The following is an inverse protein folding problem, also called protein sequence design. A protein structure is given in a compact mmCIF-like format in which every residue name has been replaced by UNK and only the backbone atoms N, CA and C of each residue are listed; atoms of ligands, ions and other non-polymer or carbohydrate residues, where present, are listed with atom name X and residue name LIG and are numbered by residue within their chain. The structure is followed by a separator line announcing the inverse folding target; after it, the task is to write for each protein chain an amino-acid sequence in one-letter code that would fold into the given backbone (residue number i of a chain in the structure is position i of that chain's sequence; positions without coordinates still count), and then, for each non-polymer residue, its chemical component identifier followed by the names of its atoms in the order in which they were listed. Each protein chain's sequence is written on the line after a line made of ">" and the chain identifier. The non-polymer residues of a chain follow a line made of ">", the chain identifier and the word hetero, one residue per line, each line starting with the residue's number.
data_IF_299998529322
#
_entry.id   IF_299998529322
#
_cell.length_a   1.000
_cell.length_b   1.000
_cell.length_c   1.000
_cell.angle_alpha   90.00
_cell.angle_beta   90.00
_cell.angle_gamma   90.00
#
_symmetry.space_group_name_H-M   'P 1'
#
loop_
_entity.id
_entity.type
_entity.pdbx_description
1 polymer ?
#
# COMPACT_ATOMS: atom_id res chain seq x y z
N UNK A 1 -26.61 19.14 20.64
CA UNK A 1 -26.11 17.77 21.18
C UNK A 1 -25.43 16.81 20.04
N UNK A 2 -24.30 17.60 19.35
CA UNK A 2 -24.13 17.18 17.91
C UNK A 2 -22.68 16.40 17.51
N UNK A 3 -21.67 16.96 18.05
CA UNK A 3 -20.20 17.17 18.21
C UNK A 3 -19.89 15.45 18.43
N UNK A 4 -20.17 14.98 20.00
CA UNK A 4 -19.31 14.38 20.75
C UNK A 4 -19.80 13.42 20.00
N UNK A 5 -21.31 12.45 19.54
CA UNK A 5 -21.51 11.46 19.07
C UNK A 5 -21.15 11.28 17.80
N UNK A 6 -20.89 12.34 17.43
CA UNK A 6 -20.16 12.75 15.50
C UNK A 6 -18.60 12.05 15.82
N UNK A 7 -17.82 12.27 16.60
CA UNK A 7 -16.71 11.89 17.03
C UNK A 7 -16.24 10.12 17.55
N UNK A 8 -17.16 9.75 17.79
CA UNK A 8 -17.43 8.56 18.70
C UNK A 8 -17.97 7.62 17.28
N UNK A 9 -18.97 8.13 16.60
CA UNK A 9 -19.01 7.65 14.49
C UNK A 9 -17.91 7.25 14.26
N UNK A 10 -16.82 8.36 14.01
CA UNK A 10 -15.44 8.34 13.04
C UNK A 10 -15.08 7.48 13.77
N UNK A 11 -14.56 6.89 15.11
CA UNK A 11 -13.89 6.69 15.84
C UNK A 11 -14.43 5.33 15.39
N UNK A 12 -15.32 4.95 15.65
CA UNK A 12 -15.62 3.39 15.45
C UNK A 12 -15.57 2.76 13.92
N UNK A 13 -16.13 3.91 12.50
CA UNK A 13 -15.82 3.63 11.50
C UNK A 13 -14.38 3.19 11.33
N UNK A 14 -13.12 3.77 11.47
CA UNK A 14 -11.78 4.04 11.76
C UNK A 14 -11.25 2.90 12.39
N UNK A 15 -12.16 1.87 13.47
CA UNK A 15 -11.60 1.16 13.69
C UNK A 15 -11.95 0.01 13.27
N UNK A 16 -13.15 -0.16 12.56
CA UNK A 16 -13.97 -1.22 12.12
C UNK A 16 -13.10 -1.22 10.68
N UNK A 17 -12.52 0.13 10.00
CA UNK A 17 -11.95 0.09 8.56
C UNK A 17 -10.73 -0.67 8.74
N UNK A 18 -9.94 -0.59 9.88
CA UNK A 18 -8.48 -0.55 10.92
C UNK A 18 -8.07 -2.38 10.66
N UNK A 19 -9.29 -2.52 12.07
CA UNK A 19 -9.32 -4.48 12.16
C UNK A 19 -10.32 -5.24 10.89
N UNK A 20 -10.81 -4.66 10.15
CA UNK A 20 -11.18 -5.57 9.26
C UNK A 20 -10.09 -5.15 8.21
N UNK A 21 -9.01 -4.18 7.64
CA UNK A 21 -8.12 -4.35 6.88
C UNK A 21 -7.00 -5.05 7.04
N UNK A 22 -6.75 -5.18 8.99
CA UNK A 22 -5.33 -5.93 9.63
C UNK A 22 -5.81 -7.26 9.36
N UNK A 23 -6.70 -8.01 9.15
CA UNK A 23 -7.39 -9.07 9.37
C UNK A 23 -6.90 -10.21 8.55
N UNK A 24 -6.89 -9.27 6.76
CA UNK A 24 -6.70 -9.61 5.62
C UNK A 24 -5.64 -9.01 4.99
N UNK A 25 -4.46 -8.40 6.07
CA UNK A 25 -3.66 -7.92 5.37
C UNK A 25 -2.31 -8.39 4.28
N UNK A 26 -2.21 -9.74 4.79
CA UNK A 26 -1.22 -10.57 4.02
C UNK A 26 -1.80 -10.87 2.76
N UNK A 27 -3.44 -10.47 2.42
CA UNK A 27 -3.78 -10.88 0.98
C UNK A 27 -4.35 -10.05 0.16
N UNK A 28 -3.79 -8.40 1.13
CA UNK A 28 -4.57 -7.16 0.18
C UNK A 28 -3.39 -6.93 -0.84
N UNK A 29 -3.96 -6.64 -1.85
CA UNK A 29 -3.16 -5.89 -3.32
C UNK A 29 -2.77 -4.41 -2.79
N UNK A 30 -1.87 -3.88 -3.91
CA UNK A 30 -1.48 -2.80 -3.85
C UNK A 30 -2.71 -1.52 -3.95
N UNK A 31 -3.50 -2.11 -4.46
CA UNK A 31 -4.86 -0.98 -5.31
C UNK A 31 -5.67 -1.36 -3.77
N UNK A 32 -6.05 -2.10 -3.51
CA UNK A 32 -6.47 -3.11 -2.11
C UNK A 32 -6.59 -1.45 -0.94
N UNK A 33 -4.97 -1.93 -0.68
CA UNK A 33 -4.01 -1.13 -0.03
C UNK A 33 -3.96 0.59 0.12
N UNK A 34 -3.82 0.72 -1.50
CA UNK A 34 -4.29 1.93 -1.29
C UNK A 34 -6.12 2.74 -1.31
N UNK A 35 -6.83 2.17 -1.40
CA UNK A 35 -8.13 2.18 -1.43
C UNK A 35 -8.53 2.28 0.18
N UNK A 36 -7.75 1.63 1.02
CA UNK A 36 -7.75 1.68 2.57
C UNK A 36 -7.02 2.66 3.35
N UNK A 37 -6.07 3.54 2.53
CA UNK A 37 -5.31 4.43 3.10
C UNK A 37 -6.05 5.64 2.59
N UNK A 38 -6.84 5.52 1.58
CA UNK A 38 -7.62 6.60 1.17
C UNK A 38 -8.70 6.92 2.01
N UNK A 39 -9.57 5.98 2.31
CA UNK A 39 -10.65 5.70 2.70
C UNK A 39 -9.97 5.91 4.64
N UNK A 40 -8.97 5.67 5.25
CA UNK A 40 -8.61 6.19 6.54
C UNK A 40 -8.35 7.39 6.34
N UNK A 41 -7.82 8.12 5.14
CA UNK A 41 -7.77 9.31 5.08
C UNK A 41 -8.72 10.05 5.42
N UNK A 42 -9.41 9.77 4.59
CA UNK A 42 -11.21 10.49 4.48
C UNK A 42 -11.73 10.65 6.07
N UNK A 43 -11.60 9.51 6.84
CA UNK A 43 -12.32 9.52 8.32
C UNK A 43 -11.34 10.41 9.13
N UNK A 44 -9.85 10.70 9.16
CA UNK A 44 -8.94 10.83 9.86
C UNK A 44 -9.33 12.51 9.86
N UNK A 45 -9.43 13.05 8.78
CA UNK A 45 -9.41 14.63 8.52
C UNK A 45 -11.00 14.70 8.96
N UNK A 46 -12.29 13.88 8.63
CA UNK A 46 -13.42 14.46 9.47
C UNK A 46 -13.38 14.85 11.09
N UNK A 47 -12.41 13.88 11.70
CA UNK A 47 -12.20 13.51 12.59
C UNK A 47 -11.24 14.53 13.48
N UNK A 48 -10.40 15.05 12.57
CA UNK A 48 -9.35 16.58 12.70
C UNK A 48 -10.40 17.74 12.60
N UNK A 49 -11.36 18.09 11.81
CA UNK A 49 -12.32 18.89 11.56
C UNK A 49 -13.21 18.99 12.72
N UNK A 50 -13.42 18.18 13.56
CA UNK A 50 -14.40 18.22 14.60
C UNK A 50 -13.62 18.40 15.64
N UNK A 51 -12.38 18.53 15.38
CA UNK A 51 -11.27 19.14 16.42
C UNK A 51 -10.40 17.78 17.81
N UNK A 52 -10.67 16.84 16.83
CA UNK A 52 -9.28 15.84 16.61
C UNK A 52 -9.38 15.19 18.30
N UNK A 53 -8.54 14.52 18.10
CA UNK A 53 -8.40 14.11 19.80
C UNK A 53 -8.47 15.14 20.93
N UNK A 54 -7.74 16.45 20.54
CA UNK A 54 -8.33 17.08 22.15
C UNK A 54 -9.38 17.44 22.60
N UNK A 55 -10.39 17.33 21.82
CA UNK A 55 -11.98 16.72 21.93
C UNK A 55 -12.64 15.47 22.40
N UNK A 56 -11.35 14.23 22.23
CA UNK A 56 -11.91 13.22 22.89
C UNK A 56 -11.74 12.46 23.92
N UNK A 57 -12.57 11.82 24.75
CA UNK A 57 -12.83 11.11 25.60
C UNK A 57 -11.98 10.05 26.26
N UNK A 58 -11.71 9.86 27.78
CA UNK A 58 -10.66 8.77 27.76
C UNK A 58 -10.99 7.22 26.89
N UNK A 59 -12.57 6.85 26.79
CA UNK A 59 -12.77 5.66 26.10
C UNK A 59 -12.38 5.29 24.56
N UNK A 60 -12.55 7.20 24.09
CA UNK A 60 -11.84 7.34 22.50
C UNK A 60 -10.56 7.58 21.71
N UNK A 61 -9.65 7.68 23.68
CA UNK A 61 -8.83 7.42 23.12
C UNK A 61 -8.16 6.11 23.65
N UNK A 62 -8.73 5.74 24.26
CA UNK A 62 -7.95 4.39 24.42
C UNK A 62 -8.50 3.21 22.47
N UNK A 63 -9.54 3.81 22.29
CA UNK A 63 -10.01 3.44 21.18
C UNK A 63 -8.58 3.47 19.69
N UNK A 64 -8.65 4.95 19.79
CA UNK A 64 -7.47 5.29 18.99
C UNK A 64 -6.12 4.58 19.30
N UNK A 65 -5.74 5.03 20.55
CA UNK A 65 -4.39 4.18 20.97
C UNK A 65 -4.54 2.40 20.40
N UNK A 66 -5.58 1.62 20.25
CA UNK A 66 -5.73 0.55 19.79
C UNK A 66 -5.44 0.62 17.99
N UNK A 67 -6.54 1.45 17.13
CA UNK A 67 -5.91 1.77 16.28
C UNK A 67 -4.09 1.95 15.77
N UNK A 68 -3.99 2.67 16.29
CA UNK A 68 -2.59 3.28 16.11
C UNK A 68 -1.86 1.81 16.34
N UNK A 69 -1.96 1.28 17.03
CA UNK A 69 -0.83 -0.11 17.59
C UNK A 69 -0.94 -0.96 16.13
N UNK A 70 -1.55 -0.80 14.96
CA UNK A 70 -1.48 -1.26 13.51
C UNK A 70 -0.41 -0.60 12.64
N UNK A 71 -0.41 1.02 13.01
CA UNK A 71 0.11 1.74 11.74
C UNK A 71 1.45 0.67 11.80
N UNK A 72 2.51 0.23 12.13
CA UNK A 72 3.87 -0.25 12.19
C UNK A 72 3.51 -1.58 10.92
N UNK A 73 2.37 -2.62 11.41
CA UNK A 73 1.88 -3.58 10.65
C UNK A 73 1.20 -3.32 9.23
N UNK A 74 0.37 -2.18 8.96
CA UNK A 74 0.72 -1.38 7.93
C UNK A 74 1.56 -0.91 6.84
N UNK A 75 2.32 -0.09 7.81
CA UNK A 75 3.83 0.75 7.10
C UNK A 75 4.42 -0.58 7.10
N UNK A 76 4.87 -1.44 7.05
CA UNK A 76 5.24 -2.76 6.98
C UNK A 76 4.55 -3.90 5.59
N UNK A 77 3.57 -3.24 5.26
CA UNK A 77 2.86 -4.21 4.21
C UNK A 77 3.16 -3.29 3.09
N UNK A 78 3.09 -2.11 3.45
CA UNK A 78 3.37 -0.96 2.08
C UNK A 78 4.71 -1.54 1.65
N UNK A 79 5.63 -1.05 2.60
CA UNK A 79 6.98 -1.27 2.75
C UNK A 79 7.38 -2.80 1.62
N UNK A 80 7.02 -3.78 1.70
CA UNK A 80 6.83 -5.11 1.09
C UNK A 80 6.49 -4.99 -0.15
N UNK A 81 5.30 -4.32 -0.45
CA UNK A 81 4.31 -4.01 -1.53
C UNK A 81 5.15 -3.58 -2.83
N UNK A 82 6.30 -2.23 -2.23
CA UNK A 82 7.09 -1.23 -3.05
C UNK A 82 8.15 -2.61 -3.08
N UNK A 83 8.55 -2.86 -2.26
CA UNK A 83 10.13 -3.61 -2.62
C UNK A 83 9.75 -4.79 -3.52
N UNK A 84 8.18 -5.90 -3.56
CA UNK A 84 8.13 -6.38 -4.34
C UNK A 84 7.85 -5.81 -6.32
N UNK A 85 7.06 -4.67 -5.94
CA UNK A 85 7.06 -3.72 -6.87
C UNK A 85 8.65 -3.23 -7.80
N UNK A 86 9.52 -3.53 -7.11
CA UNK A 86 11.12 -2.78 -7.52
C UNK A 86 11.63 -4.18 -8.13
N UNK A 87 11.14 -5.89 -6.97
CA UNK A 87 12.26 -6.89 -7.77
C UNK A 87 11.54 -7.25 -8.90
N UNK A 88 10.23 -7.10 -9.58
CA UNK A 88 9.63 -7.23 -10.47
C UNK A 88 10.13 -6.46 -11.90
N UNK A 89 10.32 -4.96 -11.37
CA UNK A 89 11.14 -4.13 -12.23
C UNK A 89 12.99 -4.75 -12.48
N UNK A 90 13.23 -4.85 -11.55
CA UNK A 90 15.19 -5.46 -11.87
C UNK A 90 14.41 -6.76 -12.69
N UNK A 91 13.92 -7.50 -12.40
CA UNK A 91 13.72 -9.17 -13.17
C UNK A 91 13.71 -8.65 -14.30
N UNK A 92 12.60 -8.12 -15.00
CA UNK A 92 12.49 -7.73 -16.28
C UNK A 92 13.47 -6.69 -17.03
N UNK A 93 14.44 -5.90 -16.22
CA UNK A 93 15.41 -5.34 -16.92
C UNK A 93 16.37 -6.36 -17.25
N UNK A 94 16.81 -7.18 -16.69
CA UNK A 94 17.73 -8.94 -16.63
C UNK A 94 17.14 -9.31 -17.62
N UNK A 95 16.10 -9.91 -17.64
CA UNK A 95 15.39 -10.65 -19.13
C UNK A 95 15.43 -10.19 -20.23
N UNK A 96 15.31 -8.89 -20.37
CA UNK A 96 15.19 -7.71 -21.57
C UNK A 96 16.91 -8.03 -21.63
N UNK A 97 17.63 -7.38 -20.76
CA UNK A 97 19.01 -7.64 -21.17
C UNK A 97 19.77 -8.91 -21.26
N UNK A 98 19.67 -10.14 -21.14
CA UNK A 98 19.52 -11.55 -21.38
C UNK A 98 19.24 -11.57 -23.26
N UNK A 99 18.06 -11.47 -22.98
CA UNK A 99 17.29 -11.28 -24.89
C UNK A 99 18.20 -10.57 -25.85
N UNK A 100 18.40 -9.41 -25.49
CA UNK A 100 19.13 -8.37 -26.35
C UNK A 100 20.87 -9.10 -26.42
N UNK A 101 21.11 -9.79 -25.53
CA UNK A 101 22.33 -10.66 -25.65
C UNK A 101 22.39 -11.84 -26.68
N UNK A 102 21.08 -13.04 -26.31
CA UNK A 102 21.07 -13.54 -26.89
C UNK A 102 21.12 -13.19 -29.18
N UNK A 103 20.05 -12.13 -29.07
CA UNK A 103 19.66 -11.91 -30.60
C UNK A 103 20.97 -10.67 -30.95
N UNK A 104 21.62 -10.20 -30.40
CA UNK A 104 22.64 -9.58 -31.06
C UNK A 104 23.78 -10.61 -31.67
N UNK A 105 24.06 -12.04 -30.73
CA UNK A 105 24.94 -13.17 -31.30
C UNK A 105 24.37 -13.95 -32.35
N UNK A 106 22.99 -13.84 -32.45
CA UNK A 106 21.92 -14.62 -33.43
C UNK A 106 22.34 -13.76 -34.67
N UNK A 107 21.93 -12.20 -34.31
CA UNK A 107 22.38 -11.11 -35.68
C UNK A 107 23.53 -10.95 -36.40
N UNK A 108 24.96 -11.10 -35.77
CA UNK A 108 26.47 -11.32 -36.11
C UNK A 108 26.45 -12.61 -36.72
N UNK A 109 25.84 -13.30 -36.49
CA UNK A 109 26.32 -14.82 -37.10
C UNK A 109 25.24 -14.63 -38.58
N UNK A 110 23.83 -14.02 -38.37
CA UNK A 110 22.78 -14.18 -40.05
C UNK A 110 23.97 -13.34 -40.66
N UNK A 111 24.66 -12.04 -40.44
CA UNK A 111 25.34 -10.92 -41.40
C UNK A 111 26.32 -11.78 -41.78
N UNK A 112 27.02 -12.78 -40.97
CA UNK A 112 27.92 -13.64 -42.08
C UNK A 112 27.73 -14.76 -42.55
N UNK A 113 25.64 -14.90 -42.58
CA UNK A 113 25.93 -15.99 -44.11
C UNK A 113 25.04 -15.19 -45.29
N UNK A 114 25.03 -14.16 -45.33
CA UNK A 114 24.56 -13.20 -46.19
C UNK A 114 25.74 -12.85 -47.51
N UNK A 115 26.67 -12.69 -46.86
CA UNK A 115 27.90 -12.66 -47.73
C UNK A 115 28.49 -13.70 -47.91
N UNK A 116 27.79 -15.28 -47.82
CA UNK A 116 28.66 -16.16 -48.54
C UNK A 116 27.59 -16.65 -49.85
N UNK A 117 27.48 -15.50 -51.07
CA UNK A 117 26.58 -16.00 -51.84
C UNK A 117 27.38 -15.48 -53.24
#
# INVERSE_FOLDING_TARGET
>A
MESKDQINQLIDELAILTDAFVKEINTKSSDETEAFVNERQSIVERLIRLGGPAKANQEQHTKLNHILAYDALIESHMLALKDEAQQWLMQRNAARSQRNLYEAKYAADSYLMDKRK
#
